data_IF_596437105832
#
_entry.id   IF_596437105832
#
_cell.length_a   1.000
_cell.length_b   1.000
_cell.length_c   1.000
_cell.angle_alpha   90.00
_cell.angle_beta   90.00
_cell.angle_gamma   90.00
#
_symmetry.space_group_name_H-M   'P 1'
#
loop_
_entity.id
_entity.type
_entity.pdbx_description
1 polymer ?
#
# COMPACT_ATOMS: atom_id res chain seq x y z
N UNK A 1 11.44 8.40 7.84
CA UNK A 1 10.53 10.27 7.48
C UNK A 1 9.84 10.00 8.48
N UNK A 2 9.67 11.32 9.29
CA UNK A 2 8.41 11.75 10.34
C UNK A 2 6.99 11.95 9.26
N UNK A 3 5.77 12.03 10.23
CA UNK A 3 5.16 12.30 9.47
C UNK A 3 4.76 13.74 8.65
N UNK A 4 5.53 14.82 9.36
CA UNK A 4 5.64 16.26 8.89
C UNK A 4 6.31 16.18 7.34
N UNK A 5 7.41 15.09 7.71
CA UNK A 5 8.51 15.17 6.34
C UNK A 5 7.45 14.59 5.06
N UNK A 6 6.91 13.43 5.69
CA UNK A 6 5.75 12.56 4.59
C UNK A 6 4.33 13.48 4.28
N UNK A 7 3.97 14.10 4.93
CA UNK A 7 2.89 15.15 4.85
C UNK A 7 3.44 16.31 3.57
N UNK A 8 4.54 16.94 3.95
CA UNK A 8 5.72 17.85 3.05
C UNK A 8 5.50 17.19 1.53
N UNK A 9 5.90 16.31 1.88
CA UNK A 9 5.96 15.26 0.45
C UNK A 9 5.31 14.73 -0.25
N UNK A 10 4.21 14.48 0.16
CA UNK A 10 2.49 14.13 -0.64
C UNK A 10 2.44 15.36 -0.94
N UNK A 11 2.64 16.55 -0.27
CA UNK A 11 1.66 17.87 -0.77
C UNK A 11 2.35 18.41 -1.89
N UNK A 12 3.76 17.89 -1.85
CA UNK A 12 4.55 18.50 -3.63
C UNK A 12 4.58 17.16 -4.49
N UNK A 13 4.46 15.83 -4.46
CA UNK A 13 3.66 15.25 -5.34
C UNK A 13 2.29 15.38 -6.16
N UNK A 14 1.49 15.53 -5.23
CA UNK A 14 -0.28 16.48 -5.52
C UNK A 14 -0.06 17.56 -6.32
N UNK A 15 0.82 18.65 -5.66
CA UNK A 15 1.43 20.06 -6.47
C UNK A 15 1.71 19.55 -8.25
N UNK A 16 2.31 18.62 -8.02
CA UNK A 16 2.79 18.34 -9.26
C UNK A 16 2.02 17.13 -10.40
N UNK A 17 1.13 16.66 -9.65
CA UNK A 17 0.03 16.20 -10.33
C UNK A 17 -1.16 17.09 -10.80
N UNK A 18 -1.33 17.81 -9.72
CA UNK A 18 -2.88 18.80 -10.05
C UNK A 18 -2.08 20.21 -10.39
N UNK A 19 -1.21 20.46 -11.10
CA UNK A 19 -0.36 21.71 -11.18
C UNK A 19 -1.21 23.03 -11.75
N UNK A 20 -2.78 22.74 -11.86
CA UNK A 20 -3.42 23.96 -12.01
C UNK A 20 -4.67 24.08 -11.00
N UNK A 21 -4.83 22.98 -10.34
CA UNK A 21 -5.36 23.22 -8.94
C UNK A 21 -5.28 24.26 -8.24
N UNK A 22 -6.85 24.91 -7.47
CA UNK A 22 -6.74 25.96 -6.59
C UNK A 22 -6.29 25.29 -5.31
N UNK A 23 -6.11 26.65 -4.32
CA UNK A 23 -5.52 25.93 -3.10
C UNK A 23 -6.84 25.45 -2.32
N UNK A 24 -7.97 25.82 -3.01
CA UNK A 24 -8.61 24.91 -1.99
C UNK A 24 -9.32 23.58 -2.48
N UNK A 25 -9.11 23.08 -4.08
CA UNK A 25 -9.05 22.22 -4.46
C UNK A 25 -7.48 21.03 -3.64
N UNK A 26 -6.83 21.89 -3.85
CA UNK A 26 -5.66 20.75 -3.12
C UNK A 26 -5.54 20.61 -1.80
N UNK A 27 -6.54 21.47 -1.14
CA UNK A 27 -6.63 20.38 0.15
C UNK A 27 -8.01 20.10 0.36
N UNK A 28 -8.59 20.04 -0.69
CA UNK A 28 -9.86 18.70 -0.19
C UNK A 28 -9.34 17.59 -0.92
N UNK A 29 -8.25 17.44 -1.87
CA UNK A 29 -7.14 16.14 -2.46
C UNK A 29 -5.95 16.20 -1.10
N UNK A 30 -6.01 16.84 -0.45
CA UNK A 30 -4.71 16.67 0.56
C UNK A 30 -4.85 15.08 1.35
N UNK A 31 -4.18 14.10 1.38
CA UNK A 31 -4.20 13.14 2.45
C UNK A 31 -4.01 13.79 3.61
N UNK A 32 -5.26 13.32 4.59
CA UNK A 32 -5.05 14.03 5.85
C UNK A 32 -4.35 13.53 7.15
N UNK A 33 -3.51 14.45 7.80
CA UNK A 33 -2.32 14.15 8.78
C UNK A 33 -2.16 12.53 9.78
N UNK A 34 -3.54 12.50 9.85
CA UNK A 34 -3.71 11.48 10.99
C UNK A 34 -3.62 10.17 10.43
N UNK A 35 -3.57 9.85 9.31
CA UNK A 35 -3.61 8.66 8.50
C UNK A 35 -2.15 8.60 8.34
N UNK A 36 -1.80 9.59 8.79
CA UNK A 36 -0.16 9.13 8.16
C UNK A 36 0.55 8.26 9.46
N UNK A 37 1.93 7.73 8.70
CA UNK A 37 2.09 7.14 9.69
C UNK A 37 3.66 7.17 9.90
N UNK A 38 4.91 8.14 10.96
CA UNK A 38 6.05 7.96 11.35
C UNK A 38 6.33 6.34 11.04
N UNK A 39 7.66 6.61 9.90
CA UNK A 39 8.60 5.10 9.42
C UNK A 39 10.25 5.95 10.03
N UNK A 40 9.92 6.59 10.92
CA UNK A 40 11.72 7.00 11.11
C UNK A 40 12.38 6.12 12.24
N UNK A 41 11.91 5.64 12.86
CA UNK A 41 11.94 4.40 13.96
C UNK A 41 13.05 3.60 13.04
N UNK A 42 13.03 3.30 11.51
CA UNK A 42 13.37 2.56 11.01
C UNK A 42 14.70 2.95 10.38
N UNK A 43 15.82 2.33 10.62
CA UNK A 43 17.43 3.13 10.30
C UNK A 43 17.74 2.35 9.48
N UNK A 44 17.85 1.10 8.96
CA UNK A 44 18.40 0.43 8.30
C UNK A 44 17.95 0.71 6.69
N UNK A 45 19.15 0.28 5.47
CA UNK A 45 18.98 0.43 4.05
C UNK A 45 17.50 0.12 3.92
N UNK A 46 16.89 1.30 3.00
CA UNK A 46 15.86 0.90 2.61
C UNK A 46 15.27 0.19 0.84
N UNK A 47 15.95 -1.36 1.36
CA UNK A 47 15.55 -1.81 0.32
C UNK A 47 15.05 -3.15 0.00
N UNK A 48 15.02 -3.58 -1.13
CA UNK A 48 13.67 -4.98 -0.74
C UNK A 48 14.25 -6.06 0.03
N UNK A 49 15.65 -6.18 -0.17
CA UNK A 49 15.84 -7.13 1.29
C UNK A 49 15.65 -6.97 2.70
N UNK A 50 16.14 -5.59 3.33
CA UNK A 50 14.93 -5.17 4.33
C UNK A 50 14.16 -4.95 4.49
N UNK A 51 13.07 -5.03 3.38
CA UNK A 51 11.70 -4.95 3.67
C UNK A 51 10.79 -5.63 4.70
N UNK A 52 10.98 -7.21 5.18
CA UNK A 52 10.75 -8.19 5.81
C UNK A 52 11.09 -7.61 7.56
N UNK A 53 12.15 -7.21 7.23
CA UNK A 53 12.97 -6.34 8.71
C UNK A 53 11.96 -5.43 9.62
N UNK A 54 11.83 -4.21 7.96
CA UNK A 54 10.74 -3.34 8.31
C UNK A 54 9.17 -3.70 8.32
N UNK A 55 8.97 -4.76 7.86
CA UNK A 55 7.28 -5.20 8.39
C UNK A 55 7.25 -5.27 9.55
N UNK A 56 8.45 -6.19 10.06
CA UNK A 56 7.86 -6.60 11.16
C UNK A 56 8.48 -5.49 12.22
N UNK A 57 9.37 -4.39 11.88
CA UNK A 57 9.69 -3.44 13.28
C UNK A 57 8.34 -2.58 13.26
N UNK A 58 7.89 -1.93 11.80
CA UNK A 58 7.16 -0.53 11.87
C UNK A 58 5.96 -0.66 11.51
N UNK A 59 5.72 -2.32 10.97
CA UNK A 59 3.70 -2.07 10.63
C UNK A 59 3.46 -3.29 11.99
N UNK A 60 2.89 -3.15 12.83
CA UNK A 60 2.77 -3.68 14.81
C UNK A 60 1.54 -4.80 14.11
N UNK A 61 1.10 -4.59 13.12
CA UNK A 61 -0.49 -5.03 13.15
C UNK A 61 -1.02 -6.58 12.26
N UNK A 62 0.83 -7.06 12.09
CA UNK A 62 0.16 -8.42 11.58
C UNK A 62 -0.75 -9.57 12.12
N UNK A 63 -1.51 -9.55 11.16
CA UNK A 63 -2.69 -10.13 11.93
C UNK A 63 -2.60 -11.50 12.52
N UNK A 64 -3.36 -11.75 14.13
CA UNK A 64 -2.95 -13.31 14.33
C UNK A 64 -3.72 -14.16 13.37
N UNK A 65 -4.83 -13.89 13.20
CA UNK A 65 -6.11 -14.93 12.37
C UNK A 65 -6.74 -13.99 11.14
N UNK A 66 -6.54 -14.51 10.09
CA UNK A 66 -7.52 -14.26 8.67
C UNK A 66 -8.74 -14.09 8.92
N UNK A 67 -9.94 -13.55 9.55
CA UNK A 67 -10.93 -13.57 9.89
C UNK A 67 -12.17 -13.80 8.48
N UNK A 68 -11.91 -13.12 7.58
CA UNK A 68 -12.70 -12.29 6.16
C UNK A 68 -11.30 -12.57 4.72
N UNK A 69 -12.03 -13.23 3.57
CA UNK A 69 -11.14 -13.23 2.37
C UNK A 69 -10.78 -11.67 2.27
N UNK A 70 -10.04 -11.62 1.38
CA UNK A 70 -10.05 -10.08 0.47
C UNK A 70 -9.57 -8.61 1.30
N UNK A 71 -9.43 -9.21 2.73
CA UNK A 71 -9.33 -8.44 4.23
C UNK A 71 -7.73 -8.15 4.48
N UNK A 72 -6.41 -7.54 3.79
CA UNK A 72 -5.32 -7.45 4.40
C UNK A 72 -4.79 -6.54 5.28
N UNK A 73 -3.96 -6.41 5.98
CA UNK A 73 -3.59 -5.64 6.85
C UNK A 73 -2.61 -4.99 6.48
N UNK A 74 -1.76 -5.29 5.11
CA UNK A 74 -1.16 -4.60 4.48
C UNK A 74 -1.03 -4.86 3.26
N UNK A 75 -1.15 -3.46 2.71
CA UNK A 75 -1.29 -2.91 1.05
C UNK A 75 -0.18 -2.31 0.63
N UNK A 76 1.04 -3.00 0.03
CA UNK A 76 2.30 -2.36 -0.70
C UNK A 76 1.96 -1.93 -2.25
N UNK A 77 2.11 -0.47 -2.39
CA UNK A 77 2.33 0.09 -3.14
C UNK A 77 3.58 0.04 -4.10
N UNK A 78 3.56 -0.42 -5.37
CA UNK A 78 4.71 -0.72 -6.53
C UNK A 78 4.75 0.09 -7.81
N UNK A 79 6.00 0.86 -7.88
CA UNK A 79 5.97 1.02 -9.25
C UNK A 79 5.77 0.51 -10.79
N UNK A 80 5.60 -0.81 -10.30
CA UNK A 80 5.53 -1.39 -11.76
C UNK A 80 5.08 -2.79 -11.27
N UNK A 81 4.59 -4.04 -11.93
CA UNK A 81 3.90 -5.23 -11.84
C UNK A 81 5.11 -5.79 -11.66
N UNK A 82 6.28 -5.61 -12.36
CA UNK A 82 7.84 -6.56 -12.00
C UNK A 82 7.68 -6.24 -10.86
N UNK A 83 8.05 -4.59 -10.13
CA UNK A 83 8.79 -4.48 -8.67
C UNK A 83 7.57 -5.01 -7.83
N UNK A 84 6.33 -4.66 -8.22
CA UNK A 84 5.40 -5.71 -7.18
C UNK A 84 5.28 -7.25 -6.93
N UNK A 85 5.99 -8.27 -8.23
CA UNK A 85 6.31 -9.45 -7.52
C UNK A 85 7.39 -9.82 -6.90
N UNK A 86 8.27 -8.63 -6.89
CA UNK A 86 9.37 -8.80 -6.23
C UNK A 86 9.25 -8.43 -4.82
N UNK A 87 8.17 -7.86 -4.52
CA UNK A 87 7.52 -7.10 -3.13
C UNK A 87 6.72 -8.76 -2.58
N UNK A 88 5.92 -9.03 -3.41
CA UNK A 88 5.11 -10.37 -3.22
C UNK A 88 6.60 -11.03 -2.76
N UNK A 89 7.48 -11.82 -3.39
CA UNK A 89 8.12 -12.46 -2.90
C UNK A 89 9.36 -11.85 -1.29
N UNK A 90 9.76 -11.04 -1.31
CA UNK A 90 9.95 -10.05 0.12
C UNK A 90 9.14 -10.51 0.94
N UNK A 91 7.68 -9.93 0.62
CA UNK A 91 6.80 -10.12 1.77
C UNK A 91 6.27 -11.58 2.08
N UNK A 92 6.51 -12.40 1.63
CA UNK A 92 6.96 -14.14 2.16
C UNK A 92 7.86 -14.81 2.71
N UNK A 93 8.79 -13.69 3.07
CA UNK A 93 10.09 -14.07 4.15
C UNK A 93 9.78 -13.12 5.19
N UNK A 94 8.49 -12.51 5.82
CA UNK A 94 8.01 -11.98 7.11
C UNK A 94 7.95 -12.72 8.08
N UNK A 95 8.45 -12.69 8.49
CA UNK A 95 8.64 -13.77 10.15
C UNK A 95 7.77 -13.42 11.13
N UNK A 96 6.73 -13.98 11.94
CA UNK A 96 5.82 -13.24 12.98
C UNK A 96 7.05 -13.71 14.45
N UNK A 97 6.99 -12.68 15.38
CA UNK A 97 7.34 -12.93 16.55
C UNK A 97 6.74 -14.19 17.14
N UNK A 98 7.72 -14.81 18.27
CA UNK A 98 7.34 -16.00 19.41
C UNK A 98 5.64 -15.46 19.94
N UNK A 99 5.08 -16.52 20.63
CA UNK A 99 3.34 -15.83 20.71
C UNK A 99 2.45 -15.18 19.92
N UNK A 100 2.87 -14.32 18.66
CA UNK A 100 1.95 -14.16 17.64
C UNK A 100 0.82 -15.67 17.45
N UNK A 101 -0.14 -15.79 16.68
CA UNK A 101 -1.12 -16.75 16.21
C UNK A 101 -0.68 -16.70 14.83
N UNK A 102 -0.06 -18.23 14.43
CA UNK A 102 0.86 -18.47 12.98
C UNK A 102 2.26 -18.75 13.59
N UNK A 103 3.01 -18.67 14.75
CA UNK A 103 4.34 -18.80 15.32
C UNK A 103 4.69 -19.88 15.58
N UNK A 104 3.78 -21.03 15.03
CA UNK A 104 3.77 -22.71 14.84
C UNK A 104 4.47 -22.77 13.66
N UNK A 105 4.43 -21.81 12.65
CA UNK A 105 5.09 -21.73 11.24
C UNK A 105 5.92 -20.52 10.95
N UNK A 106 6.15 -19.71 12.26
CA UNK A 106 7.22 -18.81 11.78
C UNK A 106 6.67 -17.69 11.02
N UNK A 107 5.59 -18.50 10.09
CA UNK A 107 5.03 -17.17 9.03
C UNK A 107 3.73 -16.09 9.38
N UNK A 108 3.45 -14.94 8.66
CA UNK A 108 2.12 -14.69 8.80
C UNK A 108 1.36 -15.67 8.22
N UNK A 109 0.33 -15.43 9.00
CA UNK A 109 -1.43 -16.03 8.39
C UNK A 109 -1.63 -16.07 7.19
N UNK A 110 -2.14 -16.88 5.67
CA UNK A 110 -2.47 -16.45 4.56
C UNK A 110 -1.72 -15.66 3.41
N UNK A 111 -2.46 -15.74 2.65
CA UNK A 111 -1.62 -15.64 1.43
C UNK A 111 -0.90 -13.96 1.11
N UNK A 112 0.16 -13.61 0.08
CA UNK A 112 0.01 -12.33 -0.46
C UNK A 112 -0.30 -12.20 -1.63
N UNK A 113 -1.36 -11.46 -1.97
CA UNK A 113 -2.62 -11.47 -2.98
C UNK A 113 -1.71 -10.58 -4.11
N UNK A 114 -1.68 -10.88 -5.53
CA UNK A 114 -0.85 -10.34 -6.18
C UNK A 114 -1.89 -9.22 -6.92
N UNK A 115 -1.96 -7.45 -6.93
CA UNK A 115 -3.16 -7.00 -7.24
C UNK A 115 -2.13 -6.23 -8.65
N UNK A 116 -1.97 -6.47 -9.52
CA UNK A 116 -0.88 -5.46 -10.88
C UNK A 116 -1.69 -6.25 -12.23
N UNK A 117 -1.37 -5.87 -13.11
CA UNK A 117 -1.68 -6.20 -14.69
C UNK A 117 -0.37 -6.78 -15.51
N UNK A 118 -0.40 -8.03 -14.74
CA UNK A 118 0.92 -9.25 -15.66
C UNK A 118 -0.01 -10.11 -16.54
N UNK A 119 -0.74 -11.02 -15.97
CA UNK A 119 -1.41 -12.10 -16.56
C UNK A 119 -2.98 -11.88 -16.16
N UNK A 120 -3.17 -11.44 -14.83
CA UNK A 120 -4.27 -11.43 -14.28
C UNK A 120 -5.10 -10.38 -14.96
N UNK A 121 -6.14 -10.58 -15.30
CA UNK A 121 -7.65 -9.32 -15.30
C UNK A 121 -8.00 -8.73 -13.84
N UNK A 122 -8.67 -7.77 -13.79
CA UNK A 122 -9.05 -7.14 -12.91
C UNK A 122 -10.70 -7.75 -12.22
N UNK A 123 -11.24 -8.47 -12.73
CA UNK A 123 -12.32 -9.62 -12.46
C UNK A 123 -11.91 -10.82 -11.74
N UNK A 124 -10.55 -11.69 -12.45
CA UNK A 124 -10.12 -13.10 -11.85
C UNK A 124 -9.36 -11.95 -10.21
N UNK A 125 -8.83 -11.18 -10.19
CA UNK A 125 -7.98 -10.70 -8.88
C UNK A 125 -9.32 -10.59 -8.04
N UNK A 126 -10.55 -9.89 -8.74
CA UNK A 126 -11.87 -9.80 -7.28
C UNK A 126 -12.05 -11.19 -6.83
N UNK A 127 -12.47 -12.50 -8.37
CA UNK A 127 -12.83 -13.26 -7.76
C UNK A 127 -11.69 -14.26 -6.79
N UNK A 128 -10.66 -13.96 -6.91
CA UNK A 128 -9.76 -14.52 -5.50
C UNK A 128 -9.95 -13.92 -4.84
N UNK A 129 -9.39 -12.64 -4.53
CA UNK A 129 -10.09 -11.85 -3.48
C UNK A 129 -11.17 -12.59 -2.60
N UNK A 130 -12.25 -12.70 -3.44
CA UNK A 130 -14.00 -13.07 -1.98
C UNK A 130 -13.64 -14.34 -1.91
N UNK A 131 -12.45 -15.08 -2.21
CA UNK A 131 -12.20 -16.37 -1.82
C UNK A 131 -11.06 -16.80 -1.10
N UNK A 132 -10.42 -16.06 -1.21
CA UNK A 132 -8.88 -16.29 -0.52
C UNK A 132 -8.58 -15.02 0.53
N UNK A 133 -7.77 -15.88 1.86
CA UNK A 133 -7.16 -14.88 2.80
C UNK A 133 -5.97 -14.63 2.48
N UNK A 134 -5.68 -12.84 2.58
CA UNK A 134 -4.77 -12.74 2.26
C UNK A 134 -4.11 -11.78 3.94
N UNK A 135 -3.29 -11.95 4.10
CA UNK A 135 -2.59 -11.31 4.90
C UNK A 135 -2.27 -9.71 4.44
N UNK A 136 -1.25 -9.84 3.68
CA UNK A 136 -0.81 -8.46 2.66
C UNK A 136 -1.21 -8.77 0.98
N UNK A 137 -1.26 -7.54 0.52
CA UNK A 137 -1.01 -7.30 -1.19
C UNK A 137 -0.23 -7.07 -1.47
N UNK A 138 0.41 -6.82 -2.51
CA UNK A 138 1.06 -5.93 -3.78
C UNK A 138 0.68 -5.72 -4.56
N UNK A 139 0.75 -4.35 -5.32
CA UNK A 139 -0.12 -4.28 -6.74
C UNK A 139 0.40 -2.44 -6.83
N UNK A 140 -0.36 -2.36 -8.12
CA UNK A 140 0.50 -0.37 -8.77
C UNK A 140 -1.13 -0.46 -8.39
N UNK A 141 -0.61 1.21 -7.70
CA UNK A 141 -1.86 2.36 -7.95
C UNK A 141 -3.13 2.21 -8.52
N UNK A 142 -2.95 2.01 -9.87
CA UNK A 142 -4.06 1.72 -10.87
C UNK A 142 -4.88 1.02 -10.90
N UNK A 143 -3.60 -0.43 -10.16
CA UNK A 143 -4.74 -1.63 -9.99
C UNK A 143 -5.28 -1.73 -8.83
N UNK A 144 -4.89 -1.26 -7.87
CA UNK A 144 -5.79 -1.37 -6.51
C UNK A 144 -6.77 -0.14 -6.38
N UNK A 145 -6.63 0.89 -7.18
CA UNK A 145 -7.62 1.84 -7.23
C UNK A 145 -9.34 1.81 -7.82
N UNK A 146 -8.79 0.38 -8.89
CA UNK A 146 -9.54 -0.27 -9.78
C UNK A 146 -10.67 -1.21 -8.71
N UNK A 147 -9.71 -2.21 -8.42
CA UNK A 147 -10.18 -2.85 -7.42
C UNK A 147 -11.17 -2.52 -6.60
N UNK A 148 -10.78 -1.41 -5.38
CA UNK A 148 -11.15 -0.48 -4.73
C UNK A 148 -12.72 -0.50 -5.10
N UNK A 149 -12.69 0.74 -6.71
CA UNK A 149 -14.04 0.77 -7.26
C UNK A 149 -14.92 0.46 -7.79
N UNK A 150 -14.36 -0.89 -8.58
CA UNK A 150 -15.00 -1.95 -8.64
C UNK A 150 -16.01 -2.87 -7.93
N UNK A 151 -15.44 -2.69 -7.04
CA UNK A 151 -15.98 -4.01 -6.43
C UNK A 151 -15.86 -4.05 -4.62
N UNK A 152 -16.09 -4.55 -3.61
CA UNK A 152 -15.70 -4.49 -2.04
C UNK A 152 -14.66 -5.90 -2.02
N UNK A 153 -14.43 -6.80 -2.77
CA UNK A 153 -13.32 -7.69 -2.20
C UNK A 153 -12.33 -7.95 -1.85
N UNK A 154 -11.72 -6.37 -2.13
CA UNK A 154 -10.53 -5.56 -1.38
C UNK A 154 -11.27 -4.77 -0.33
N UNK A 155 -11.13 -5.20 0.85
CA UNK A 155 -12.06 -4.30 1.95
C UNK A 155 -10.74 -3.74 2.75
N UNK A 156 -10.44 -2.57 3.13
CA UNK A 156 -10.12 -1.72 3.87
C UNK A 156 -10.47 -2.07 5.37
N UNK A 157 -9.47 -2.19 6.63
CA UNK A 157 -10.15 -2.14 7.54
C UNK A 157 -9.54 -1.01 8.41
N UNK A 158 -9.80 -0.70 9.68
CA UNK A 158 -9.30 -0.21 10.83
C UNK A 158 -7.69 -0.94 10.92
N UNK A 159 -6.67 0.18 10.84
CA UNK A 159 -5.31 -0.02 11.00
C UNK A 159 -4.78 -0.74 9.75
N UNK A 160 -5.64 -1.22 8.30
CA UNK A 160 -4.37 -1.45 7.59
C UNK A 160 -3.98 -0.61 6.80
N UNK A 161 -2.60 -0.78 6.08
CA UNK A 161 -1.89 -0.33 6.20
C UNK A 161 -1.32 -0.32 4.84
N UNK A 162 -1.44 1.09 4.12
CA UNK A 162 -1.31 1.13 2.82
C UNK A 162 0.32 1.84 2.71
N UNK A 163 1.47 1.11 2.34
CA UNK A 163 2.98 0.93 2.08
C UNK A 163 2.95 1.74 0.91
N UNK A 164 3.81 2.42 0.54
CA UNK A 164 4.45 2.91 -0.58
C UNK A 164 5.68 2.26 -0.93
N UNK A 165 5.93 1.86 -1.88
CA UNK A 165 7.65 1.16 -2.07
C UNK A 165 8.33 2.31 -2.63
N UNK A 166 8.88 3.06 -2.12
CA UNK A 166 10.26 4.11 -2.52
C UNK A 166 11.60 3.33 -2.69
N UNK A 167 11.41 2.67 -2.15
CA UNK A 167 13.09 1.93 -2.48
C UNK A 167 13.59 1.80 -3.86
N UNK A 168 12.70 1.67 -4.68
CA UNK A 168 12.86 1.26 -5.87
C UNK A 168 13.25 2.52 -6.60
N UNK A 169 14.32 2.97 -7.66
CA UNK A 169 14.62 3.42 -8.46
C UNK A 169 14.35 3.41 -10.09
N UNK A 170 13.61 3.53 -10.88
CA UNK A 170 13.47 3.37 -11.96
C UNK A 170 15.05 3.52 -13.10
N UNK A 171 14.99 3.12 -14.45
CA UNK A 171 16.51 3.84 -14.90
C UNK A 171 16.50 5.06 -15.15
N UNK A 172 15.67 6.15 -14.49
CA UNK A 172 15.78 7.50 -14.77
C UNK A 172 16.23 8.27 -13.51
N UNK A 173 15.94 7.89 -12.58
CA UNK A 173 16.58 7.91 -11.40
C UNK A 173 15.14 7.66 -10.11
N UNK A 174 13.87 7.57 -11.38
CA UNK A 174 12.47 8.09 -10.47
C UNK A 174 11.70 6.72 -9.58
N UNK A 175 10.78 7.18 -8.74
CA UNK A 175 10.76 7.05 -7.64
C UNK A 175 8.47 6.39 -7.93
N UNK A 176 7.84 5.93 -7.33
CA UNK A 176 6.31 5.85 -7.29
C UNK A 176 5.91 6.87 -7.38
N UNK A 177 6.29 8.23 -6.74
CA UNK A 177 5.41 9.43 -6.28
C UNK A 177 6.53 10.35 -7.66
N UNK A 178 7.25 9.89 -8.55
CA UNK A 178 7.97 11.09 -9.31
C UNK A 178 7.63 10.20 -10.74
N UNK A 179 7.51 8.70 -10.65
CA UNK A 179 6.45 8.67 -12.37
C UNK A 179 5.51 9.04 -12.45
N UNK A 180 5.32 9.74 -13.48
CA UNK A 180 4.24 10.87 -13.82
C UNK A 180 2.94 9.58 -13.83
N UNK A 181 3.14 8.73 -14.77
CA UNK A 181 1.88 7.85 -14.99
C UNK A 181 1.28 7.22 -14.03
N UNK A 182 2.20 6.81 -12.71
CA UNK A 182 2.04 6.17 -11.71
C UNK A 182 1.69 7.00 -10.17
N UNK A 183 2.07 8.08 -10.25
CA UNK A 183 1.88 9.54 -9.57
C UNK A 183 0.49 9.54 -9.89
N UNK A 184 0.11 10.17 -11.35
CA UNK A 184 -0.78 10.14 -11.26
C UNK A 184 -1.74 9.16 -10.91
N UNK A 185 -1.99 8.06 -11.32
CA UNK A 185 -2.42 6.74 -10.68
C UNK A 185 -2.27 6.98 -9.25
N UNK A 186 -1.98 7.24 -8.59
CA UNK A 186 -1.63 7.05 -6.92
C UNK A 186 -3.07 8.30 -6.49
N UNK A 187 -2.47 9.60 -7.05
CA UNK A 187 -3.81 10.27 -6.76
C UNK A 187 -5.16 10.99 -7.23
N UNK A 188 -5.16 10.31 -8.93
CA UNK A 188 -6.37 10.92 -9.61
C UNK A 188 -7.23 9.24 -9.17
N UNK A 189 -6.38 7.96 -8.96
CA UNK A 189 -7.44 6.95 -9.15
C UNK A 189 -7.76 6.28 -7.46
N UNK A 190 -6.49 6.06 -7.06
CA UNK A 190 -6.78 5.87 -5.49
C UNK A 190 -6.77 7.05 -4.09
N UNK A 191 -6.49 7.96 -4.76
CA UNK A 191 -6.44 9.43 -3.38
C UNK A 191 -7.63 10.36 -4.31
N UNK A 192 -7.94 9.95 -5.44
CA UNK A 192 -8.85 11.48 -6.25
C UNK A 192 -10.18 10.75 -6.77
N UNK A 193 -10.29 9.26 -7.08
CA UNK A 193 -11.67 9.04 -6.94
C UNK A 193 -12.64 8.89 -5.65
N UNK A 194 -13.98 9.57 -5.61
CA UNK A 194 -14.37 9.72 -4.73
C UNK A 194 -14.80 8.52 -3.87
N UNK A 195 -15.51 7.61 -4.82
CA UNK A 195 -15.76 6.19 -3.46
C UNK A 195 -14.52 5.77 -2.83
N UNK A 196 -13.66 5.45 -4.22
CA UNK A 196 -12.00 4.82 -2.75
C UNK A 196 -11.30 5.76 -1.94
N UNK A 197 -12.03 6.73 -2.03
CA UNK A 197 -11.30 7.64 -1.18
C UNK A 197 -12.02 7.89 -0.32
N UNK A 198 -13.27 7.50 0.10
CA UNK A 198 -13.99 7.10 0.86
C UNK A 198 -13.78 6.62 1.80
N UNK A 199 -13.83 4.73 1.20
CA UNK A 199 -13.39 3.63 1.20
C UNK A 199 -11.60 3.93 2.15
N UNK A 200 -10.71 4.16 1.68
CA UNK A 200 -9.72 4.34 2.54
C UNK A 200 -9.53 5.43 3.81
N UNK A 201 -10.17 6.23 3.72
CA UNK A 201 -9.87 7.69 4.92
C UNK A 201 -10.96 7.00 5.44
N UNK A 202 -12.32 7.20 5.62
CA UNK A 202 -13.35 6.79 6.81
C UNK A 202 -12.90 5.79 7.41
N UNK A 203 -12.11 4.56 6.86
CA UNK A 203 -12.02 3.21 7.98
C UNK A 203 -10.92 3.66 8.64
N UNK A 204 -10.07 4.72 9.00
CA UNK A 204 -8.88 4.57 9.75
C UNK A 204 -7.40 4.19 9.16
N UNK A 205 -7.44 3.92 7.96
CA UNK A 205 -6.28 3.33 7.11
C UNK A 205 -4.86 3.94 7.84
N UNK A 206 -3.62 3.50 7.47
CA UNK A 206 -2.80 4.17 7.86
C UNK A 206 -1.78 4.36 6.73
N UNK A 207 -1.10 5.20 6.17
CA UNK A 207 -0.47 5.62 4.76
C UNK A 207 0.93 5.31 5.56
N UNK A 208 2.55 4.80 4.99
CA UNK A 208 3.57 4.67 5.29
C UNK A 208 4.48 4.58 4.36
N UNK A 209 6.08 4.99 4.05
CA UNK A 209 6.60 5.21 3.22
C UNK A 209 7.55 3.78 3.11
N UNK A 210 8.31 3.35 2.58
CA UNK A 210 9.12 2.17 2.51
C UNK A 210 10.19 2.48 1.46
#
# INVERSE_FOLDING_TARGET
>A
MTTEELDNFFYDSLKATYSKASDMEMNDLRIPANVLRSTSAFTEPRELASLPAFVNSQIPSLPKRLKRAGTPSLIVLSPSGIRAADVVRALKSVRVPEGADGAETGKPPGEVGKLFAKHFKASEQIEYLNATKIWAAAGTPGRIGKILSDSDALTIRQQTVILLDLSYRDTKNRTLLTIPEIRDEFWKVLFGDKKVREKLLTTGVKIAVF
#
